data_IF_100673266463
#
_entry.id   IF_100673266463
#
_cell.length_a   1.000
_cell.length_b   1.000
_cell.length_c   1.000
_cell.angle_alpha   90.00
_cell.angle_beta   90.00
_cell.angle_gamma   90.00
#
_symmetry.space_group_name_H-M   'P 1'
#
loop_
_entity.id
_entity.type
_entity.pdbx_description
1 polymer ?
#
# COMPACT_ATOMS: atom_id res chain seq x y z
N UNK A 1 -14.87 -6.01 59.67
CA UNK A 1 -14.94 -7.33 59.09
C UNK A 1 -14.70 -6.94 56.84
N UNK A 2 -13.60 -7.60 57.10
CA UNK A 2 -12.99 -6.93 55.43
C UNK A 2 -13.74 -7.66 54.73
N UNK A 3 -14.65 -7.04 53.70
CA UNK A 3 -15.25 -7.79 51.99
C UNK A 3 -14.20 -7.61 51.20
N UNK A 4 -13.67 -8.75 50.73
CA UNK A 4 -12.38 -8.91 49.86
C UNK A 4 -13.47 -8.13 48.64
N UNK A 5 -13.41 -7.53 47.60
CA UNK A 5 -14.39 -8.06 46.02
C UNK A 5 -12.91 -8.26 45.18
N UNK A 6 -13.52 -8.99 44.98
CA UNK A 6 -12.28 -10.19 43.44
C UNK A 6 -12.73 -9.57 42.47
N UNK A 7 -12.17 -8.32 41.78
CA UNK A 7 -12.71 -7.73 40.64
C UNK A 7 -11.52 -8.32 40.21
N UNK A 8 -12.48 -9.30 38.95
CA UNK A 8 -11.97 -9.85 38.07
C UNK A 8 -12.12 -9.25 36.60
N UNK A 9 -10.46 -8.23 35.92
CA UNK A 9 -10.29 -7.98 35.11
C UNK A 9 -9.89 -8.66 34.11
N UNK A 10 -11.52 -8.50 32.98
CA UNK A 10 -11.37 -9.45 32.18
C UNK A 10 -10.43 -8.97 30.65
N UNK A 11 -9.06 -9.24 30.11
CA UNK A 11 -8.44 -8.49 29.48
C UNK A 11 -9.70 -8.68 27.96
N UNK A 12 -10.20 -7.64 27.50
CA UNK A 12 -10.46 -7.70 25.87
C UNK A 12 -9.38 -7.80 24.99
N UNK A 13 -9.61 -8.62 24.17
CA UNK A 13 -7.91 -8.28 23.37
C UNK A 13 -8.46 -7.20 22.37
N UNK A 14 -7.32 -6.29 22.07
CA UNK A 14 -7.31 -5.36 21.24
C UNK A 14 -7.02 -5.78 20.06
N UNK A 15 -8.27 -5.69 19.14
CA UNK A 15 -8.16 -6.34 17.22
C UNK A 15 -7.31 -5.25 16.99
N UNK A 16 -6.49 -5.46 16.90
CA UNK A 16 -5.19 -4.49 16.32
C UNK A 16 -6.07 -4.52 14.60
N UNK A 17 -7.01 -3.44 14.71
CA UNK A 17 -6.87 -3.06 13.10
C UNK A 17 -5.80 -2.23 12.27
N UNK A 18 -4.78 -2.74 11.49
CA UNK A 18 -3.72 -2.50 10.92
C UNK A 18 -4.68 -1.19 9.77
N UNK A 19 -4.31 -0.09 10.09
CA UNK A 19 -5.42 0.69 8.65
C UNK A 19 -4.72 0.85 7.36
N UNK A 20 -5.81 1.17 6.63
CA UNK A 20 -5.96 0.47 5.46
C UNK A 20 -4.39 1.13 4.35
N UNK A 21 -4.17 -0.31 3.36
CA UNK A 21 -3.01 0.78 2.92
C UNK A 21 -3.15 1.96 1.76
N UNK A 22 -2.01 2.54 2.28
CA UNK A 22 -1.85 3.92 1.50
C UNK A 22 -0.69 4.10 0.63
N UNK A 23 -0.79 4.69 -0.57
CA UNK A 23 0.64 5.16 -1.24
C UNK A 23 0.52 6.82 -0.48
N UNK A 24 1.83 7.01 0.17
CA UNK A 24 1.85 8.34 0.32
C UNK A 24 3.01 9.10 -0.26
N UNK A 25 3.43 8.77 -1.09
CA UNK A 25 4.48 9.48 -2.25
C UNK A 25 4.56 8.52 -3.37
N UNK A 26 4.97 9.25 -4.59
CA UNK A 26 5.21 8.13 -6.01
C UNK A 26 6.06 9.57 -6.86
N UNK A 27 6.68 8.83 -7.25
CA UNK A 27 7.77 9.50 -8.46
C UNK A 27 7.32 8.59 -10.05
N UNK A 28 7.80 9.25 -11.13
CA UNK A 28 7.93 8.87 -12.32
C UNK A 28 9.05 8.99 -13.22
N UNK A 29 9.98 8.66 -13.49
CA UNK A 29 10.83 8.68 -14.60
C UNK A 29 11.06 7.58 -15.93
N UNK A 30 10.73 8.59 -17.13
CA UNK A 30 11.13 7.79 -17.99
C UNK A 30 11.96 7.30 -18.85
N UNK A 31 11.94 6.14 -19.02
CA UNK A 31 13.13 5.10 -18.99
C UNK A 31 13.08 4.89 -20.53
N UNK A 32 13.40 5.41 -21.96
CA UNK A 32 13.00 5.45 -23.51
C UNK A 32 11.51 5.27 -23.83
N UNK A 33 10.99 4.02 -24.08
CA UNK A 33 9.62 4.08 -23.94
C UNK A 33 8.27 3.62 -22.96
N UNK A 34 9.40 3.24 -21.93
CA UNK A 34 8.35 2.76 -20.50
C UNK A 34 8.74 4.43 -19.48
N UNK A 35 8.48 3.82 -18.25
CA UNK A 35 8.39 4.36 -17.13
C UNK A 35 8.92 3.19 -16.36
N UNK A 36 9.72 4.18 -14.97
CA UNK A 36 9.84 3.52 -14.01
C UNK A 36 9.31 4.06 -13.08
N UNK A 37 9.06 3.97 -11.63
CA UNK A 37 7.84 4.03 -11.04
C UNK A 37 8.83 3.81 -9.36
N UNK A 38 8.92 4.41 -8.67
CA UNK A 38 8.94 4.54 -7.36
C UNK A 38 8.53 5.21 -5.86
N UNK A 39 7.21 4.08 -5.59
CA UNK A 39 6.29 4.27 -4.90
C UNK A 39 6.39 3.85 -3.35
N UNK A 40 5.96 4.80 -2.44
CA UNK A 40 6.00 5.23 -0.70
C UNK A 40 5.01 4.18 -0.66
N UNK A 41 4.77 3.34 0.08
CA UNK A 41 3.28 2.96 0.77
C UNK A 41 3.71 2.54 2.50
N UNK A 42 3.34 2.90 2.63
CA UNK A 42 2.55 2.90 4.76
C UNK A 42 1.25 2.14 4.73
N UNK A 43 1.76 0.92 5.77
CA UNK A 43 0.67 0.29 6.24
C UNK A 43 0.73 -0.26 7.55
N UNK A 44 -0.21 -0.76 8.68
CA UNK A 44 0.40 -1.24 9.63
C UNK A 44 0.30 -2.95 9.71
N UNK A 45 1.50 -3.20 9.09
CA UNK A 45 1.57 -4.86 8.95
C UNK A 45 1.55 -5.51 10.21
N UNK A 46 1.22 -6.30 10.83
CA UNK A 46 1.42 -6.64 12.02
C UNK A 46 1.99 -8.41 11.63
N UNK A 47 2.13 -8.98 11.12
CA UNK A 47 2.74 -10.53 10.31
C UNK A 47 2.08 -10.63 8.86
N UNK A 48 2.80 -11.83 8.80
CA UNK A 48 2.44 -13.10 7.21
C UNK A 48 0.69 -12.75 7.12
N UNK A 49 -0.02 -12.68 8.12
CA UNK A 49 -1.20 -12.81 7.99
C UNK A 49 -2.08 -11.12 7.66
N UNK A 50 -1.49 -10.19 7.95
CA UNK A 50 -1.94 -8.83 7.66
C UNK A 50 -0.64 -7.86 6.97
N UNK A 51 -0.14 -7.81 5.96
CA UNK A 51 0.41 -6.70 5.32
C UNK A 51 0.24 -6.56 4.09
N UNK A 52 0.58 -5.23 3.51
CA UNK A 52 0.59 -4.97 2.31
C UNK A 52 1.14 -5.58 1.39
N UNK A 53 0.47 -6.52 0.54
CA UNK A 53 1.35 -7.71 -0.31
C UNK A 53 1.47 -7.10 -1.99
N UNK A 54 0.83 -5.72 -2.25
CA UNK A 54 1.14 -5.40 -3.57
C UNK A 54 0.98 -3.89 -4.05
N UNK A 55 1.13 -3.27 -4.85
CA UNK A 55 0.84 -2.26 -5.28
C UNK A 55 0.34 -2.18 -6.86
N UNK A 56 -0.23 -1.27 -7.58
CA UNK A 56 -0.51 -1.23 -9.12
C UNK A 56 -0.94 -0.21 -9.54
N UNK A 57 -0.48 0.39 -10.51
CA UNK A 57 -0.50 1.72 -11.66
C UNK A 57 -1.71 1.12 -12.26
N UNK A 58 -2.26 1.83 -12.39
CA UNK A 58 -3.50 1.93 -13.46
C UNK A 58 -3.78 3.41 -14.44
N UNK A 59 -4.76 3.17 -15.35
CA UNK A 59 -5.13 4.20 -16.00
C UNK A 59 -6.12 4.75 -15.62
N UNK A 60 -6.53 5.65 -16.46
CA UNK A 60 -7.48 6.46 -15.35
C UNK A 60 -9.12 5.76 -16.08
N UNK A 61 -8.81 4.82 -16.82
CA UNK A 61 -9.81 4.18 -17.23
C UNK A 61 -10.42 2.91 -16.31
N UNK A 62 -9.10 3.03 -15.39
CA UNK A 62 -9.46 1.78 -13.98
C UNK A 62 -8.18 0.37 -14.76
N UNK A 63 -8.04 0.58 -16.27
CA UNK A 63 -6.77 -0.68 -16.87
C UNK A 63 -5.60 -0.54 -16.10
N UNK A 64 -4.99 -2.30 -15.69
CA UNK A 64 -3.72 -1.75 -15.16
C UNK A 64 -2.62 -1.84 -15.89
N UNK A 65 -1.54 -1.20 -15.71
CA UNK A 65 -0.78 -1.19 -16.79
C UNK A 65 0.56 -1.75 -15.90
N UNK A 66 0.64 -2.04 -14.63
CA UNK A 66 1.55 -2.52 -13.61
C UNK A 66 1.55 -3.02 -12.57
N UNK A 67 1.63 -4.12 -11.80
CA UNK A 67 1.55 -4.36 -10.47
C UNK A 67 2.88 -4.67 -9.78
N UNK A 68 3.37 -4.29 -8.67
CA UNK A 68 4.16 -5.04 -7.82
C UNK A 68 3.64 -5.12 -7.04
N UNK A 69 4.05 -6.48 -6.72
CA UNK A 69 3.87 -7.51 -5.54
C UNK A 69 5.43 -7.32 -4.41
N UNK A 70 4.78 -7.57 -3.33
CA UNK A 70 5.52 -7.39 -2.11
C UNK A 70 5.29 -9.06 -1.60
N UNK A 71 6.92 -9.52 -1.15
CA UNK A 71 6.59 -10.83 -1.11
C UNK A 71 7.19 -11.10 0.37
N UNK A 72 6.77 -10.12 1.46
CA UNK A 72 7.44 -9.70 2.72
C UNK A 72 6.73 -8.89 3.44
N UNK A 73 5.71 -9.16 4.89
CA UNK A 73 5.70 -7.63 5.78
C UNK A 73 6.63 -6.76 5.78
N UNK A 74 6.41 -5.29 6.02
CA UNK A 74 7.43 -4.61 6.27
C UNK A 74 7.31 -3.71 7.90
N UNK A 75 6.32 -4.62 8.56
CA UNK A 75 6.58 -4.40 10.28
C UNK A 75 7.47 -3.22 10.46
N UNK A 76 8.74 -2.89 10.86
CA UNK A 76 9.46 -2.28 11.19
C UNK A 76 9.77 -1.21 9.96
N UNK A 77 9.59 -1.14 8.99
CA UNK A 77 10.36 -0.50 7.87
C UNK A 77 8.81 0.32 7.11
N UNK A 78 7.98 1.35 7.75
CA UNK A 78 7.54 1.85 7.71
C UNK A 78 7.49 3.43 7.56
N UNK A 79 7.29 4.29 6.41
CA UNK A 79 6.73 4.21 5.63
C UNK A 79 7.97 3.01 4.72
N UNK A 80 7.41 2.73 3.71
CA UNK A 80 8.68 1.96 2.37
C UNK A 80 8.79 2.45 1.07
N UNK A 81 9.85 2.30 0.20
CA UNK A 81 9.67 2.22 -1.10
C UNK A 81 9.97 1.35 -1.76
N UNK A 82 8.97 1.17 -2.87
CA UNK A 82 9.98 -0.23 -3.62
C UNK A 82 9.39 0.27 -5.59
N UNK A 83 10.52 0.37 -6.42
CA UNK A 83 10.23 0.10 -7.67
C UNK A 83 9.05 -0.71 -8.65
N UNK A 84 9.07 -0.34 -9.71
CA UNK A 84 8.88 -1.02 -10.51
C UNK A 84 8.79 -0.38 -12.04
N UNK A 85 9.79 -0.47 -12.68
CA UNK A 85 10.29 -0.26 -14.20
C UNK A 85 9.54 -1.30 -15.24
N UNK A 86 9.90 -0.14 -16.67
CA UNK A 86 9.38 -1.24 -17.78
C UNK A 86 7.70 -1.43 -17.56
N UNK A 87 7.31 0.14 -17.13
CA UNK A 87 5.78 -0.16 -17.04
C UNK A 87 5.56 0.70 -18.81
N UNK A 88 5.23 -0.27 -19.65
CA UNK A 88 4.26 0.83 -20.59
C UNK A 88 3.24 1.54 -20.42
N UNK A 89 3.25 3.14 -20.79
CA UNK A 89 2.02 4.07 -20.40
C UNK A 89 1.68 4.61 -21.48
N UNK A 90 0.65 4.53 -22.04
CA UNK A 90 0.15 5.08 -23.27
C UNK A 90 0.26 6.46 -23.68
N UNK A 91 1.33 7.66 -24.55
CA UNK A 91 1.98 8.52 -24.44
C UNK A 91 0.17 9.55 -24.22
N UNK A 92 -0.65 9.36 -24.50
CA UNK A 92 -1.85 10.18 -24.20
C UNK A 92 -2.29 10.38 -23.21
N UNK A 93 -1.94 9.68 -21.68
CA UNK A 93 -1.94 9.49 -21.10
C UNK A 93 -1.04 10.38 -19.86
N UNK A 94 -1.62 11.55 -19.54
CA UNK A 94 -0.50 12.39 -18.94
C UNK A 94 -0.87 12.25 -17.19
N UNK A 95 -1.40 11.39 -16.62
CA UNK A 95 -1.72 11.05 -15.18
C UNK A 95 -1.84 9.43 -15.20
N UNK A 96 -1.40 8.53 -13.99
CA UNK A 96 -2.03 7.24 -13.86
C UNK A 96 -2.24 7.34 -12.31
N UNK A 97 -3.30 6.40 -12.49
CA UNK A 97 -3.72 6.35 -10.21
C UNK A 97 -2.59 4.86 -10.01
N UNK A 98 -2.86 4.97 -8.04
CA UNK A 98 -1.45 4.15 -7.92
C UNK A 98 -2.42 3.47 -6.60
N UNK A 99 -2.35 2.44 -6.21
CA UNK A 99 -3.06 1.89 -5.14
C UNK A 99 -2.57 0.78 -4.92
N UNK A 100 -1.93 0.77 -3.20
CA UNK A 100 -1.75 -0.24 -2.52
C UNK A 100 -3.07 -1.76 -2.25
N UNK A 101 -2.42 -2.25 -2.26
CA UNK A 101 -3.45 -3.57 -1.72
C UNK A 101 -2.58 -4.53 -0.35
N UNK A 102 -3.97 -4.39 0.64
CA UNK A 102 -3.58 -5.36 1.55
C UNK A 102 -4.18 -6.50 1.84
N UNK A 103 -3.03 -7.58 2.19
CA UNK A 103 -3.49 -8.86 1.74
C UNK A 103 -5.34 -9.65 2.81
N UNK A 104 -5.49 -8.52 3.59
CA UNK A 104 -6.61 -9.10 4.07
C UNK A 104 -8.52 -8.19 3.55
N UNK A 105 -7.87 -6.75 3.78
CA UNK A 105 -8.72 -5.41 3.78
C UNK A 105 -8.76 -5.26 1.75
N UNK A 106 -7.70 -5.75 0.98
CA UNK A 106 -7.61 -5.68 -0.52
C UNK A 106 -7.09 -4.23 -0.99
N UNK A 107 -7.36 -3.44 -2.01
CA UNK A 107 -7.65 -2.11 -2.24
C UNK A 107 -7.37 -0.82 -1.31
N UNK A 108 -6.89 -0.34 -0.94
CA UNK A 108 -6.68 1.33 -0.38
C UNK A 108 -7.20 2.25 -1.60
N UNK A 109 -7.03 3.42 -1.29
CA UNK A 109 -7.59 4.91 -2.03
C UNK A 109 -6.58 5.18 -3.35
N UNK A 110 -6.85 5.60 -4.17
CA UNK A 110 -5.57 6.05 -5.39
C UNK A 110 -5.25 6.69 -4.88
N UNK A 111 -4.30 7.29 -5.26
CA UNK A 111 -2.83 7.85 -5.50
C UNK A 111 -2.72 8.59 -6.71
N UNK A 112 -3.04 9.07 -7.19
CA UNK A 112 -2.79 10.03 -8.46
C UNK A 112 -1.69 10.77 -8.72
N UNK A 113 -0.71 10.29 -10.08
CA UNK A 113 0.49 11.04 -10.19
C UNK A 113 0.37 11.88 -11.34
N UNK A 114 0.80 12.69 -11.61
CA UNK A 114 0.66 13.75 -13.05
C UNK A 114 1.99 13.27 -13.47
N UNK A 115 2.27 12.52 -14.57
CA UNK A 115 3.37 12.05 -15.52
C UNK A 115 3.92 13.51 -16.13
N UNK A 116 5.10 14.18 -15.87
CA UNK A 116 6.11 15.16 -16.42
C UNK A 116 5.90 14.34 -18.50
N UNK A 117 6.28 15.50 -18.93
CA UNK A 117 6.23 15.23 -20.22
C UNK A 117 8.02 15.03 -20.53
#
# INVERSE_FOLDING_TARGET
MFRAVLILAALLPAVAVAGEPRVTAATATREGATWRFEVTVAHADTGWEHYADGWEIAAPDGSRLGYRELLHPHVTEQPFTRSLGGVAVPPELGRVAIRAHDSLHGWGEPFVLELGN
#
